data_IF_539750568239
#
_entry.id   IF_539750568239
#
_cell.length_a   1.000
_cell.length_b   1.000
_cell.length_c   1.000
_cell.angle_alpha   90.00
_cell.angle_beta   90.00
_cell.angle_gamma   90.00
#
_symmetry.space_group_name_H-M   'P 1'
#
loop_
_entity.id
_entity.type
_entity.pdbx_description
1 polymer ?
#
# COMPACT_ATOMS: atom_id res chain seq x y z
N UNK A 1 3.20 -6.78 0.29
CA UNK A 1 3.90 -7.45 -0.89
C UNK A 1 3.47 -6.57 -2.04
N UNK A 2 4.69 -5.97 -2.56
CA UNK A 2 4.56 -5.00 -3.79
C UNK A 2 4.27 -6.02 -5.04
N UNK A 3 3.14 -4.84 -5.76
CA UNK A 3 2.70 -5.54 -7.19
C UNK A 3 3.16 -4.59 -8.28
N UNK A 4 3.36 -3.39 -7.78
CA UNK A 4 3.87 -2.82 -8.64
C UNK A 4 5.24 -1.68 -8.22
N UNK A 5 6.02 -1.63 -9.72
CA UNK A 5 7.61 -1.30 -9.41
C UNK A 5 7.54 0.27 -9.97
N UNK A 6 8.13 1.14 -9.35
CA UNK A 6 7.96 2.22 -10.09
C UNK A 6 9.20 2.28 -11.21
N UNK A 7 9.72 1.57 -11.47
CA UNK A 7 11.81 1.48 -12.45
C UNK A 7 10.64 2.11 -13.82
N UNK A 8 11.27 2.84 -14.50
CA UNK A 8 11.20 3.59 -16.14
C UNK A 8 10.01 4.08 -15.40
N UNK A 9 9.01 3.59 -16.50
CA UNK A 9 7.20 3.94 -16.41
C UNK A 9 6.71 3.31 -15.48
N UNK A 10 7.43 2.81 -14.35
CA UNK A 10 6.30 1.94 -13.87
C UNK A 10 5.46 0.45 -14.16
N UNK A 11 6.23 -0.47 -13.72
CA UNK A 11 5.28 -1.72 -14.65
C UNK A 11 4.45 -2.68 -13.36
N UNK A 12 3.87 -3.42 -13.51
CA UNK A 12 3.28 -5.17 -12.74
C UNK A 12 4.68 -5.47 -12.51
N UNK A 13 5.17 -5.77 -11.02
CA UNK A 13 5.85 -6.76 -10.52
C UNK A 13 5.59 -8.13 -11.21
N UNK A 14 6.40 -8.16 -11.67
CA UNK A 14 5.66 -10.31 -12.05
C UNK A 14 5.95 -11.53 -11.06
N UNK A 15 6.71 -10.64 -10.08
CA UNK A 15 7.34 -11.53 -9.11
C UNK A 15 6.10 -11.74 -8.10
N UNK A 16 4.74 -10.64 -7.86
CA UNK A 16 4.03 -10.50 -6.98
C UNK A 16 3.34 -11.92 -6.80
N UNK A 17 3.01 -12.53 -8.22
CA UNK A 17 1.98 -13.82 -8.37
C UNK A 17 3.04 -14.84 -7.30
N UNK A 18 3.89 -15.16 -7.69
CA UNK A 18 4.91 -16.01 -7.39
C UNK A 18 5.00 -15.90 -5.96
N UNK A 19 5.08 -14.87 -5.18
CA UNK A 19 5.52 -14.03 -3.84
C UNK A 19 4.25 -14.54 -3.43
N UNK A 20 3.03 -14.12 -4.03
CA UNK A 20 1.66 -14.39 -2.75
C UNK A 20 1.95 -16.12 -3.07
N UNK A 21 1.60 -16.83 -3.94
CA UNK A 21 1.38 -18.61 -3.77
C UNK A 21 2.31 -18.62 -3.02
N UNK A 22 3.99 -18.24 -2.49
CA UNK A 22 4.31 -18.89 -1.21
C UNK A 22 3.74 -18.46 -0.15
N UNK A 23 3.62 -17.17 0.22
CA UNK A 23 3.06 -16.79 1.28
C UNK A 23 1.48 -18.12 1.50
N UNK A 24 0.69 -18.10 0.39
CA UNK A 24 -0.72 -18.70 0.79
C UNK A 24 -0.21 -20.50 0.86
N UNK A 25 0.96 -20.97 0.30
CA UNK A 25 1.39 -22.00 0.46
C UNK A 25 1.99 -22.31 2.22
N UNK A 26 2.60 -21.22 2.44
CA UNK A 26 2.90 -20.93 4.18
C UNK A 26 1.81 -21.02 5.26
N UNK A 27 0.38 -20.99 4.45
CA UNK A 27 -0.53 -20.50 5.65
C UNK A 27 -0.79 -18.97 5.64
N UNK A 28 -0.16 -17.87 5.08
CA UNK A 28 0.05 -16.72 5.84
C UNK A 28 -1.07 -15.65 4.42
N UNK A 29 -2.02 -15.05 5.04
CA UNK A 29 -2.86 -14.29 4.53
C UNK A 29 -1.81 -12.80 3.96
N UNK A 30 -2.35 -12.55 3.00
CA UNK A 30 -1.34 -11.51 2.15
C UNK A 30 -2.22 -10.24 1.66
N UNK A 31 -1.54 -8.68 2.37
CA UNK A 31 -2.00 -7.67 1.67
C UNK A 31 -0.79 -6.97 0.25
N UNK A 32 -1.84 -6.52 -1.13
CA UNK A 32 -0.84 -6.08 -1.75
C UNK A 32 -0.82 -5.06 -1.76
N UNK A 33 0.64 -4.00 -2.17
CA UNK A 33 0.69 -2.60 -2.38
C UNK A 33 1.13 -2.48 -3.58
N UNK A 34 1.30 -1.02 -3.80
CA UNK A 34 2.20 -0.47 -5.33
C UNK A 34 3.05 0.41 -5.10
N UNK A 35 4.22 0.77 -5.60
CA UNK A 35 4.97 2.17 -5.56
C UNK A 35 4.56 2.81 -6.76
N UNK A 36 3.84 3.89 -7.13
CA UNK A 36 3.25 4.38 -8.54
C UNK A 36 4.79 5.11 -8.41
N UNK A 37 4.42 5.36 -10.52
CA UNK A 37 5.66 6.23 -10.54
C UNK A 37 4.70 7.38 -11.06
N UNK A 38 4.63 8.53 -10.30
CA UNK A 38 3.62 9.77 -10.83
C UNK A 38 4.21 10.80 -12.08
N UNK A 39 5.81 10.50 -11.80
CA UNK A 39 6.72 11.02 -13.35
C UNK A 39 6.50 10.58 -14.58
N UNK A 40 6.02 9.31 -14.51
CA UNK A 40 5.67 8.70 -15.71
C UNK A 40 5.04 9.49 -17.20
N UNK A 41 4.63 9.13 -18.09
CA UNK A 41 3.41 8.69 -19.00
C UNK A 41 2.06 8.64 -18.55
N UNK A 42 1.75 7.23 -17.84
CA UNK A 42 1.13 6.93 -17.34
C UNK A 42 0.11 7.33 -16.56
N UNK A 43 -1.38 7.50 -16.29
CA UNK A 43 -2.34 8.15 -15.35
C UNK A 43 -1.90 7.12 -14.23
N UNK A 44 -2.50 7.46 -13.21
CA UNK A 44 -2.64 6.36 -12.18
C UNK A 44 -3.59 5.08 -12.01
N UNK A 45 -4.80 5.60 -12.55
CA UNK A 45 -5.33 4.52 -13.24
C UNK A 45 -5.11 3.18 -14.15
N UNK A 46 -4.30 3.71 -14.82
CA UNK A 46 -3.38 2.88 -15.73
C UNK A 46 -2.45 2.09 -14.88
N UNK A 47 -2.24 2.39 -13.96
CA UNK A 47 -0.90 1.96 -13.25
C UNK A 47 -1.99 0.86 -12.18
N UNK A 48 -2.40 1.05 -12.33
CA UNK A 48 -3.55 0.49 -11.32
C UNK A 48 -4.22 -0.47 -12.10
N UNK A 49 -4.88 -0.57 -13.04
CA UNK A 49 -5.05 -1.30 -14.29
C UNK A 49 -4.33 -2.88 -14.37
N UNK A 50 -2.48 -2.11 -14.46
CA UNK A 50 -1.74 -2.86 -14.82
C UNK A 50 -1.58 -3.87 -13.33
N UNK A 51 -1.72 -3.43 -12.35
CA UNK A 51 -2.01 -5.00 -11.09
C UNK A 51 -2.90 -5.45 -11.21
N UNK A 52 -3.90 -5.01 -11.30
CA UNK A 52 -5.46 -5.74 -11.12
C UNK A 52 -5.26 -6.97 -12.47
N UNK A 53 -4.77 -6.55 -13.73
CA UNK A 53 -4.83 -7.48 -14.87
C UNK A 53 -3.58 -8.47 -14.45
N UNK A 54 -2.60 -8.02 -14.04
CA UNK A 54 -1.11 -8.72 -13.35
C UNK A 54 -1.72 -9.65 -12.55
N UNK A 55 -2.30 -9.54 -11.25
CA UNK A 55 -2.63 -10.17 -10.39
C UNK A 55 -4.09 -11.40 -11.00
N UNK A 56 -5.15 -11.01 -11.47
CA UNK A 56 -5.91 -11.65 -12.47
C UNK A 56 -5.30 -12.73 -13.30
N UNK A 57 -4.63 -12.53 -14.31
CA UNK A 57 -4.13 -13.36 -15.00
C UNK A 57 -3.32 -14.62 -13.80
N UNK A 58 -2.48 -13.90 -13.04
CA UNK A 58 -2.06 -14.81 -11.98
C UNK A 58 -3.48 -15.67 -10.88
N UNK A 59 -4.25 -15.48 -11.44
CA UNK A 59 -5.52 -16.26 -10.22
C UNK A 59 -5.65 -15.97 -9.29
N UNK A 60 -5.46 -14.91 -9.00
CA UNK A 60 -5.50 -13.52 -7.96
C UNK A 60 -6.67 -12.69 -8.03
N UNK A 61 -7.46 -12.72 -7.02
CA UNK A 61 -8.84 -12.15 -6.32
C UNK A 61 -8.06 -11.10 -5.84
N UNK A 62 -8.14 -9.62 -5.69
CA UNK A 62 -7.44 -8.86 -5.37
C UNK A 62 -8.39 -7.76 -4.29
N UNK A 63 -8.70 -7.77 -3.26
CA UNK A 63 -9.87 -6.55 -2.81
C UNK A 63 -9.06 -5.39 -2.54
N UNK A 64 -7.78 -5.12 -2.17
CA UNK A 64 -7.73 -4.10 -2.04
C UNK A 64 -6.19 -3.84 -2.09
N UNK A 65 -5.86 -2.75 -2.65
CA UNK A 65 -4.53 -1.90 -3.39
C UNK A 65 -3.78 -0.96 -2.05
N UNK A 66 -3.03 -1.33 -1.16
CA UNK A 66 -2.27 -0.30 -0.46
C UNK A 66 -1.25 0.84 -1.36
N UNK A 67 -1.44 1.91 -1.93
CA UNK A 67 -1.25 3.03 -2.41
C UNK A 67 0.44 3.08 -1.90
N UNK A 68 1.42 3.65 -2.25
CA UNK A 68 2.57 3.97 -1.24
C UNK A 68 2.55 5.61 -1.80
N UNK A 69 2.59 6.28 -1.13
CA UNK A 69 3.01 7.76 -0.92
C UNK A 69 3.61 8.61 0.25
N UNK A 70 4.71 7.87 -0.08
CA UNK A 70 5.91 8.67 0.83
C UNK A 70 6.95 8.95 -0.71
N UNK A 71 8.54 8.92 0.19
CA UNK A 71 9.13 9.46 -0.69
C UNK A 71 9.45 11.05 -1.51
N UNK A 72 9.17 11.91 -1.12
CA UNK A 72 8.36 13.57 -1.94
C UNK A 72 9.09 13.69 -3.32
N UNK A 73 10.46 13.66 -3.41
CA UNK A 73 11.45 13.63 -3.84
C UNK A 73 10.88 12.91 -5.61
N UNK A 74 10.75 11.41 -5.37
CA UNK A 74 9.95 10.84 -6.09
C UNK A 74 8.47 11.15 -6.78
N UNK A 75 7.95 12.41 -6.48
CA UNK A 75 6.68 12.87 -6.75
C UNK A 75 6.78 14.42 -7.40
N UNK A 76 5.92 14.56 -8.00
CA UNK A 76 6.10 16.23 -8.99
C UNK A 76 5.66 17.10 -7.60
N UNK A 77 6.45 18.10 -7.87
CA UNK A 77 6.28 19.31 -6.99
C UNK A 77 4.96 20.42 -7.06
N UNK A 78 3.86 19.75 -7.59
CA UNK A 78 2.45 20.16 -8.15
C UNK A 78 1.73 19.51 -7.41
N UNK A 79 0.96 20.07 -6.43
CA UNK A 79 0.43 19.07 -5.22
C UNK A 79 -1.20 18.73 -5.85
N UNK A 80 -1.56 19.29 -6.61
CA UNK A 80 -2.72 19.34 -7.45
C UNK A 80 -2.42 18.51 -8.28
N UNK A 81 -1.27 18.11 -9.43
CA UNK A 81 -1.29 17.10 -10.01
C UNK A 81 -1.08 15.66 -9.45
N UNK A 82 -0.21 15.83 -8.66
CA UNK A 82 -0.21 14.66 -7.27
C UNK A 82 -1.81 14.03 -6.67
N UNK A 83 -2.34 14.99 -6.06
CA UNK A 83 -3.90 14.94 -5.56
C UNK A 83 -4.30 14.19 -7.36
N UNK A 84 -4.77 14.55 -8.03
CA UNK A 84 -5.15 14.57 -9.49
C UNK A 84 -4.98 12.78 -9.66
N UNK A 85 -3.56 12.57 -9.80
CA UNK A 85 -2.89 11.31 -9.81
C UNK A 85 -3.97 9.96 -8.75
N UNK A 86 -3.62 10.74 -7.22
CA UNK A 86 -4.25 9.89 -6.40
C UNK A 86 -5.49 9.13 -6.59
N UNK A 87 -6.28 10.26 -6.92
CA UNK A 87 -8.11 10.47 -7.32
C UNK A 87 -7.90 9.21 -8.85
N UNK A 88 -7.23 9.92 -9.79
CA UNK A 88 -7.60 8.80 -11.23
C UNK A 88 -7.11 7.03 -10.20
N UNK A 89 -6.13 6.97 -9.56
CA UNK A 89 -6.18 5.42 -8.86
C UNK A 89 -7.24 5.26 -8.52
N UNK A 90 -8.05 6.38 -7.28
CA UNK A 90 -9.17 5.72 -6.37
C UNK A 90 -10.46 5.23 -7.97
N UNK A 91 -10.58 6.18 -8.34
CA UNK A 91 -11.50 5.85 -9.23
C UNK A 91 -11.74 4.62 -10.44
N UNK A 92 -10.40 4.17 -10.71
CA UNK A 92 -9.61 3.11 -11.27
C UNK A 92 -10.42 1.84 -10.03
N UNK A 93 -9.74 2.11 -9.25
CA UNK A 93 -10.23 0.80 -8.39
C UNK A 93 -11.72 0.65 -8.01
N UNK A 94 -12.68 1.67 -8.19
CA UNK A 94 -13.97 1.33 -8.17
C UNK A 94 -14.70 0.47 -8.90
N UNK A 95 -13.90 0.94 -10.53
CA UNK A 95 -14.25 -0.07 -11.88
C UNK A 95 -13.84 -1.57 -11.76
N UNK A 96 -13.18 -1.34 -10.46
CA UNK A 96 -12.67 -3.47 -10.35
C UNK A 96 -13.35 -4.15 -9.39
N UNK A 97 -14.29 -2.91 -8.27
CA UNK A 97 -14.14 -3.38 -6.76
C UNK A 97 -13.63 -3.53 -5.83
N UNK A 98 -12.44 -2.93 -5.95
CA UNK A 98 -11.22 -2.65 -5.01
C UNK A 98 -11.36 -1.33 -4.21
N UNK A 99 -11.12 -1.59 -2.73
CA UNK A 99 -10.68 -0.82 -2.06
C UNK A 99 -9.24 -0.48 -1.75
N UNK A 100 -8.87 1.19 -1.87
CA UNK A 100 -7.85 2.12 -1.69
C UNK A 100 -7.60 2.04 -0.15
N UNK A 101 -5.77 1.99 0.09
CA UNK A 101 -5.23 2.33 0.86
C UNK A 101 -4.00 2.90 0.70
N UNK A 102 -3.61 3.69 1.83
CA UNK A 102 -2.14 5.00 1.84
C UNK A 102 -1.58 4.59 2.36
N UNK A 103 0.08 4.50 2.13
CA UNK A 103 0.64 3.92 2.76
C UNK A 103 1.89 5.54 2.97
N UNK A 104 1.96 6.09 4.06
CA UNK A 104 2.69 7.12 3.97
C UNK A 104 2.86 7.96 5.43
N UNK A 105 3.16 9.06 5.57
CA UNK A 105 3.44 9.61 7.05
C UNK A 105 2.71 11.18 7.26
N UNK A 106 2.67 11.39 7.87
CA UNK A 106 2.11 13.13 8.00
C UNK A 106 3.87 14.36 7.25
N UNK A 107 4.51 13.30 7.42
CA UNK A 107 5.58 14.55 6.64
C UNK A 107 5.38 14.16 5.17
N UNK A 108 5.60 13.15 4.96
CA UNK A 108 5.68 12.95 3.41
C UNK A 108 4.42 13.26 2.37
N UNK A 109 2.45 12.94 2.81
CA UNK A 109 1.79 13.54 2.93
C UNK A 109 1.65 15.52 2.26
N UNK A 110 2.15 15.65 3.77
CA UNK A 110 2.46 17.26 3.71
C UNK A 110 3.09 17.56 2.37
N UNK A 111 4.23 17.23 2.30
CA UNK A 111 5.10 17.49 0.98
C UNK A 111 4.37 16.91 -0.40
N UNK A 112 4.07 15.98 -0.55
CA UNK A 112 2.84 15.60 -1.57
C UNK A 112 2.12 16.01 -2.15
N UNK A 113 1.08 15.99 -0.87
CA UNK A 113 -0.29 17.11 -1.13
C UNK A 113 -0.64 18.15 -0.61
N UNK A 114 0.21 18.60 -0.37
CA UNK A 114 -0.53 20.16 0.96
C UNK A 114 -1.20 19.72 1.81
N UNK A 115 -0.94 18.49 2.52
CA UNK A 115 -1.95 17.98 3.71
C UNK A 115 -3.53 18.09 3.31
N UNK A 116 -3.70 18.13 1.87
CA UNK A 116 -4.88 17.73 1.33
C UNK A 116 -5.70 16.64 1.35
N UNK A 117 -7.16 16.35 2.17
CA UNK A 117 -8.07 15.79 1.87
C UNK A 117 -7.82 14.65 0.33
N UNK A 118 -7.96 13.72 0.14
CA UNK A 118 -7.60 12.44 -0.69
C UNK A 118 -8.93 11.90 -1.32
N UNK A 119 -9.95 11.81 -2.25
CA UNK A 119 -11.28 11.45 -1.79
C UNK A 119 -11.32 9.79 -1.82
N UNK A 120 -12.23 9.36 -1.47
CA UNK A 120 -12.87 7.62 -1.59
C UNK A 120 -11.84 6.67 -1.05
N UNK A 121 -11.10 6.97 0.05
CA UNK A 121 -10.20 6.36 0.96
C UNK A 121 -10.34 6.88 2.53
N UNK A 122 -10.59 6.00 3.39
CA UNK A 122 -9.93 6.45 4.87
C UNK A 122 -9.02 5.55 5.56
N UNK A 123 -8.24 4.32 5.07
CA UNK A 123 -7.43 3.44 4.98
C UNK A 123 -5.90 4.10 5.11
N UNK A 124 -5.52 4.35 6.60
CA UNK A 124 -4.48 4.30 6.34
C UNK A 124 -3.21 3.59 7.11
N UNK A 125 -2.45 3.31 6.24
CA UNK A 125 -1.48 2.65 6.90
C UNK A 125 -0.14 3.76 6.82
N UNK A 126 0.24 4.15 8.46
CA UNK A 126 1.18 5.08 8.66
C UNK A 126 2.46 4.75 8.66
N UNK A 127 3.80 5.43 8.46
CA UNK A 127 5.23 4.86 9.41
C UNK A 127 5.32 6.33 9.97
N UNK A 128 5.99 5.66 11.05
CA UNK A 128 6.79 6.26 12.06
C UNK A 128 7.52 5.62 12.69
N UNK A 129 9.07 5.97 12.57
CA UNK A 129 10.51 5.10 12.79
C UNK A 129 11.55 5.94 13.08
N UNK A 130 12.31 5.62 13.85
CA UNK A 130 13.66 6.78 14.54
C UNK A 130 14.59 5.75 13.44
N UNK A 131 15.05 5.19 12.62
CA UNK A 131 16.19 5.24 11.43
C UNK A 131 15.74 3.65 11.21
N UNK A 132 16.88 2.85 10.49
CA UNK A 132 17.01 1.40 9.71
C UNK A 132 17.54 1.06 10.80
N UNK A 133 16.97 -0.60 11.01
CA UNK A 133 17.20 -1.59 12.19
C UNK A 133 16.48 -1.26 13.26
N UNK A 134 16.72 -2.44 14.05
CA UNK A 134 16.10 -2.78 15.35
C UNK A 134 16.19 -1.23 16.34
N UNK A 135 17.28 -0.66 16.35
CA UNK A 135 17.01 0.79 16.91
C UNK A 135 16.34 1.73 16.83
N UNK A 136 15.69 1.65 15.16
CA UNK A 136 15.04 2.78 14.86
C UNK A 136 13.59 2.34 15.08
N UNK A 137 13.28 0.96 15.72
CA UNK A 137 11.52 1.16 15.92
C UNK A 137 11.07 2.09 17.16
N UNK A 138 9.65 2.33 16.80
CA UNK A 138 9.18 3.12 17.79
C UNK A 138 8.17 1.85 18.38
N UNK A 139 7.14 2.90 19.12
CA UNK A 139 6.34 1.71 19.94
C UNK A 139 5.72 0.81 19.08
N UNK A 140 5.59 -0.07 19.27
CA UNK A 140 4.22 -0.81 18.85
C UNK A 140 2.87 -0.79 18.69
N UNK A 141 2.56 0.86 18.67
CA UNK A 141 1.06 0.97 18.89
C UNK A 141 0.75 2.23 18.54
N UNK A 142 -0.65 2.86 18.82
CA UNK A 142 -0.92 4.05 17.48
C UNK A 142 -1.13 5.42 18.85
N UNK A 143 -0.17 5.29 19.75
CA UNK A 143 -0.41 6.61 21.00
C UNK A 143 -0.03 8.00 19.86
N UNK A 144 1.13 7.50 18.81
CA UNK A 144 1.88 8.72 18.47
C UNK A 144 0.98 9.14 17.23
N UNK A 145 -0.26 8.46 16.75
CA UNK A 145 -0.73 9.06 15.64
C UNK A 145 -1.13 10.22 15.60
N UNK A 146 -1.25 11.44 14.51
CA UNK A 146 -2.01 12.31 14.85
C UNK A 146 -2.88 12.41 13.63
N UNK A 147 -4.19 13.03 13.75
CA UNK A 147 -4.47 12.95 12.12
C UNK A 147 -4.32 13.96 11.29
N UNK A 148 -4.03 13.75 9.74
CA UNK A 148 -3.88 14.81 8.90
C UNK A 148 -4.29 14.18 7.63
N UNK A 149 -4.39 15.30 6.92
CA UNK A 149 -5.11 14.46 4.82
C UNK A 149 -6.10 14.32 4.99
N UNK A 150 -7.21 14.12 6.05
CA UNK A 150 -8.53 13.94 6.67
C UNK A 150 -8.76 12.15 6.85
N UNK A 151 -7.07 12.02 7.10
CA UNK A 151 -7.22 10.71 7.77
C UNK A 151 -6.90 10.68 9.56
N UNK A 152 -8.30 10.26 10.15
CA UNK A 152 -8.91 10.49 11.59
C UNK A 152 -8.72 9.52 12.68
N UNK A 153 -8.40 7.71 11.77
CA UNK A 153 -7.35 6.80 12.80
C UNK A 153 -6.64 5.62 11.04
N UNK A 154 -5.75 5.78 12.36
CA UNK A 154 -5.07 4.66 11.11
C UNK A 154 -5.67 3.20 11.07
N UNK A 155 -5.51 2.57 10.18
CA UNK A 155 -6.01 1.17 9.59
C UNK A 155 -4.49 0.52 10.22
N UNK A 156 -3.38 0.76 9.57
CA UNK A 156 -2.30 0.20 10.54
C UNK A 156 -0.86 0.93 10.54
N UNK A 157 0.45 0.62 11.25
CA UNK A 157 1.38 1.49 11.03
C UNK A 157 2.43 1.00 10.79
N UNK A 158 3.40 0.94 10.10
CA UNK A 158 4.72 0.55 10.44
C UNK A 158 5.74 1.20 11.27
N UNK A 159 6.44 0.51 12.50
CA UNK A 159 6.86 1.07 13.52
C UNK A 159 7.90 0.54 13.70
N UNK A 160 8.90 -0.57 12.14
CA UNK A 160 10.46 -1.28 12.48
C UNK A 160 10.53 -0.99 10.65
N UNK A 161 11.57 -0.64 10.25
CA UNK A 161 12.24 -1.09 9.11
C UNK A 161 13.68 -1.40 8.98
N UNK A 162 13.99 -2.13 7.43
CA UNK A 162 14.59 -2.79 6.99
C UNK A 162 15.85 -3.19 8.34
N UNK A 163 15.19 -4.43 9.05
CA UNK A 163 14.99 -5.67 10.18
C UNK A 163 15.69 -7.15 9.45
N UNK A 164 16.60 -7.60 9.81
CA UNK A 164 16.82 -8.75 9.89
C UNK A 164 16.19 -9.98 10.47
N UNK A 165 15.35 -10.47 10.14
CA UNK A 165 14.53 -11.25 10.71
C UNK A 165 14.63 -13.01 10.17
N UNK A 166 15.04 -14.25 10.95
CA UNK A 166 15.15 -15.16 9.86
C UNK A 166 16.26 -15.42 8.66
N UNK A 167 16.91 -13.95 8.56
CA UNK A 167 17.82 -14.23 7.25
C UNK A 167 16.88 -12.98 6.33
N UNK A 168 15.76 -12.61 6.36
CA UNK A 168 15.32 -11.63 5.57
C UNK A 168 15.11 -10.51 6.40
N UNK A 169 15.36 -9.41 5.10
CA UNK A 169 15.26 -8.09 5.76
C UNK A 169 13.83 -7.97 5.63
N UNK A 170 12.65 -7.15 6.32
CA UNK A 170 11.52 -7.00 6.81
C UNK A 170 11.26 -5.81 7.05
N UNK A 171 10.05 -4.88 7.11
CA UNK A 171 9.43 -3.71 7.39
C UNK A 171 8.45 -4.52 9.17
N UNK A 172 8.62 -3.69 9.98
CA UNK A 172 7.46 -4.65 10.70
C UNK A 172 6.45 -3.62 11.01
N UNK A 173 4.93 -4.64 11.17
CA UNK A 173 3.82 -3.33 11.22
C UNK A 173 2.60 -4.33 11.85
N UNK A 174 2.03 -3.32 12.73
CA UNK A 174 0.98 -3.32 13.29
C UNK A 174 -0.46 -2.71 13.14
N UNK A 175 -1.71 -3.64 13.06
CA UNK A 175 -2.77 -3.55 12.99
C UNK A 175 -3.94 -3.20 13.50
N UNK A 176 -4.74 -2.17 13.50
CA UNK A 176 -5.96 -1.78 14.39
C UNK A 176 -6.79 -3.64 14.67
N UNK A 177 -6.98 -3.64 16.00
CA UNK A 177 -7.78 -5.26 16.15
C UNK A 177 -8.88 -5.23 16.15
N UNK A 178 -10.24 -3.48 15.46
CA UNK A 178 -11.21 -3.86 15.19
C UNK A 178 -10.86 -4.26 13.35
N UNK A 179 -10.02 -4.11 12.91
CA UNK A 179 -10.40 -4.27 11.45
C UNK A 179 -9.67 -5.83 11.26
N UNK A 180 -9.94 -6.37 11.68
CA UNK A 180 -9.06 -8.29 11.70
C UNK A 180 -10.22 -8.62 11.21
N UNK A 181 -9.72 -9.32 9.93
CA UNK A 181 -11.06 -10.40 8.98
C UNK A 181 -9.82 -11.79 9.02
N UNK A 182 -10.81 -12.64 9.18
CA UNK A 182 -10.28 -14.12 8.79
C UNK A 182 -9.65 -14.14 7.47
N UNK A 183 -8.60 -14.44 7.28
CA UNK A 183 -8.12 -14.85 5.60
C UNK A 183 -9.07 -15.49 4.83
N UNK A 184 -9.77 -15.11 3.79
CA UNK A 184 -10.88 -15.96 2.93
C UNK A 184 -9.80 -17.06 2.22
N UNK A 185 -8.86 -17.09 1.66
CA UNK A 185 -7.72 -17.67 1.34
C UNK A 185 -8.19 -18.04 -0.15
N UNK A 186 -9.28 -19.14 -0.73
CA UNK A 186 -9.34 -19.20 -1.77
C UNK A 186 -10.57 -18.99 -2.35
N UNK A 187 -11.30 -18.34 -3.06
CA UNK A 187 -12.53 -18.40 -3.61
C UNK A 187 -12.34 -18.93 -4.83
N UNK A 188 -13.33 -19.42 -5.44
CA UNK A 188 -13.64 -19.85 -7.13
C UNK A 188 -12.18 -20.06 -7.76
N UNK A 189 -11.49 -20.54 -6.98
CA UNK A 189 -10.06 -21.41 -7.44
C UNK A 189 -9.15 -20.05 -7.41
N UNK A 190 -9.37 -18.91 -7.09
CA UNK A 190 -8.70 -18.51 -7.18
C UNK A 190 -8.01 -17.60 -5.86
N UNK A 191 -6.84 -17.50 -5.42
CA UNK A 191 -6.02 -16.97 -4.37
C UNK A 191 -6.97 -15.72 -3.91
N UNK A 192 -7.39 -15.22 -2.85
CA UNK A 192 -7.80 -14.30 -2.40
C UNK A 192 -6.60 -13.28 -1.83
N UNK A 193 -6.51 -11.87 -2.16
CA UNK A 193 -5.40 -11.02 -1.10
C UNK A 193 -6.12 -9.70 -1.16
N UNK A 194 -5.35 -9.22 -0.05
CA UNK A 194 -6.14 -7.62 0.60
C UNK A 194 -7.64 -7.46 1.04
N UNK A 195 -7.73 -8.99 1.94
CA UNK A 195 -8.98 -8.90 2.45
C UNK A 195 -8.42 -9.13 4.21
N UNK A 196 -7.57 -9.38 4.21
CA UNK A 196 -6.67 -9.55 6.26
C UNK A 196 -7.32 -8.61 6.74
N UNK A 197 -8.27 -7.42 6.46
CA UNK A 197 -8.63 -6.15 7.66
C UNK A 197 -9.55 -5.70 6.57
#
# INVERSE_FOLDING_TARGET
MIAYSPAGNGAFDTNAVNNIRYAWNAGLGTEVFMTPQPKSYKKGGQQLQEVYNGLKAGKIDVKRVWVQVTSPVNWGANAQANIAFLNDIVKAAKTYGLTIGYYTSQYDWAQITKSAPVQGTTQLWYWNVNGAGPGGETPANFNDFRAFGGFTKPTAKQFGQVENVCGFVVNRDIYSLTNLATFTGKKNGEIVVGDVF
#
